data_IF_966263151781
#
_entry.id   IF_966263151781
#
_cell.length_a   1.000
_cell.length_b   1.000
_cell.length_c   1.000
_cell.angle_alpha   90.00
_cell.angle_beta   90.00
_cell.angle_gamma   90.00
#
_symmetry.space_group_name_H-M   'P 1'
#
loop_
_entity.id
_entity.type
_entity.pdbx_description
1 polymer ?
#
# COMPACT_ATOMS: atom_id res chain seq x y z
N UNK A 1 2.92 -32.63 -40.72
CA UNK A 1 2.54 -31.51 -39.91
C UNK A 1 3.37 -29.99 -40.85
N UNK A 2 2.06 -29.24 -41.02
CA UNK A 2 2.35 -28.21 -41.81
C UNK A 2 2.47 -26.86 -40.99
N UNK A 3 3.53 -26.21 -42.03
CA UNK A 3 4.38 -24.87 -41.67
C UNK A 3 3.49 -23.99 -40.67
N UNK A 4 2.31 -24.22 -40.70
CA UNK A 4 1.35 -23.05 -40.32
C UNK A 4 1.37 -23.78 -38.98
N UNK A 5 1.19 -24.85 -38.53
CA UNK A 5 1.05 -25.84 -37.23
C UNK A 5 2.44 -25.19 -35.97
N UNK A 6 3.54 -24.86 -36.67
CA UNK A 6 4.65 -24.59 -36.00
C UNK A 6 4.71 -22.74 -36.13
N UNK A 7 4.21 -22.06 -36.38
CA UNK A 7 3.98 -21.10 -36.06
C UNK A 7 2.86 -20.27 -35.38
N UNK A 8 1.42 -21.40 -35.13
CA UNK A 8 0.47 -21.36 -34.11
C UNK A 8 0.96 -21.48 -32.78
N UNK A 9 2.15 -21.88 -32.61
CA UNK A 9 2.87 -22.75 -31.18
C UNK A 9 3.72 -21.41 -30.74
N UNK A 10 3.92 -20.94 -31.65
CA UNK A 10 4.75 -19.77 -31.49
C UNK A 10 4.25 -18.13 -30.50
N UNK A 11 2.68 -18.30 -31.28
CA UNK A 11 2.30 -17.12 -30.59
C UNK A 11 1.59 -17.33 -29.19
N UNK A 12 1.70 -18.59 -28.35
CA UNK A 12 0.94 -18.84 -26.95
C UNK A 12 1.65 -18.23 -26.39
N UNK A 13 1.81 -17.38 -25.05
CA UNK A 13 2.07 -16.78 -24.22
C UNK A 13 1.89 -17.59 -22.99
N UNK A 14 3.26 -18.03 -22.19
CA UNK A 14 2.90 -19.11 -21.28
C UNK A 14 1.66 -18.60 -20.41
N UNK A 15 0.90 -19.75 -19.81
CA UNK A 15 0.32 -18.82 -18.75
C UNK A 15 0.80 -18.26 -17.35
N UNK A 16 0.51 -17.59 -16.71
CA UNK A 16 0.72 -17.17 -15.39
C UNK A 16 0.59 -18.21 -14.57
N UNK A 17 1.55 -18.56 -13.39
CA UNK A 17 2.20 -19.79 -12.48
C UNK A 17 0.69 -19.28 -11.89
N UNK A 18 -0.44 -20.48 -11.24
CA UNK A 18 -0.79 -20.48 -10.21
C UNK A 18 -0.45 -19.84 -8.66
N UNK A 19 1.29 -20.12 -8.44
CA UNK A 19 1.74 -19.43 -7.46
C UNK A 19 1.74 -18.14 -7.48
N UNK A 20 1.71 -17.34 -8.28
CA UNK A 20 1.54 -15.78 -8.43
C UNK A 20 0.24 -15.42 -7.73
N UNK A 21 -0.79 -16.70 -7.88
CA UNK A 21 -2.05 -15.62 -7.31
C UNK A 21 -1.77 -16.26 -5.52
N UNK A 22 -1.25 -17.21 -5.31
CA UNK A 22 -0.64 -17.24 -3.66
C UNK A 22 -0.53 -16.01 -3.54
N UNK A 23 0.78 -15.42 -4.30
CA UNK A 23 1.79 -14.19 -3.73
C UNK A 23 0.61 -12.92 -3.98
N UNK A 24 -0.57 -13.41 -4.80
CA UNK A 24 -1.47 -12.14 -4.85
C UNK A 24 -2.27 -12.13 -3.34
N UNK A 25 -2.94 -13.43 -2.93
CA UNK A 25 -3.17 -13.33 -1.39
C UNK A 25 -2.33 -13.00 -0.52
N UNK A 26 -0.86 -13.16 -0.29
CA UNK A 26 -0.25 -12.38 0.46
C UNK A 26 -0.07 -10.96 0.32
N UNK A 27 -0.03 -10.52 -0.60
CA UNK A 27 -0.17 -9.10 -0.81
C UNK A 27 -1.43 -8.43 -0.13
N UNK A 28 -2.49 -9.12 -0.83
CA UNK A 28 -3.70 -8.69 0.45
C UNK A 28 -3.97 -8.92 1.30
N UNK A 29 -3.41 -9.45 2.03
CA UNK A 29 -3.75 -9.90 3.74
C UNK A 29 -2.49 -8.92 4.05
N UNK A 30 -1.22 -8.45 3.70
CA UNK A 30 -0.45 -7.53 4.35
C UNK A 30 -1.09 -5.86 3.82
N UNK A 31 -1.85 -5.65 2.56
CA UNK A 31 -2.65 -4.73 2.10
C UNK A 31 -3.33 -4.24 3.38
N UNK A 32 -4.39 -5.29 3.74
CA UNK A 32 -6.18 -5.37 4.39
C UNK A 32 -5.26 -4.75 6.11
N UNK A 33 -3.98 -5.58 6.47
CA UNK A 33 -3.55 -5.21 7.87
C UNK A 33 -3.04 -3.50 7.57
N UNK A 34 -2.62 -2.87 6.89
CA UNK A 34 -1.82 -1.55 6.38
C UNK A 34 -2.75 -0.58 6.39
N UNK A 35 -4.19 -1.07 5.69
CA UNK A 35 -5.09 0.08 5.92
C UNK A 35 -6.63 -0.06 6.90
N UNK A 36 -6.50 -1.06 7.29
CA UNK A 36 -8.15 -1.52 8.31
C UNK A 36 -7.98 -0.80 9.27
N UNK A 37 -7.20 0.23 10.18
CA UNK A 37 -7.12 0.54 11.29
C UNK A 37 -8.13 2.23 10.89
N UNK A 38 -7.65 2.80 9.57
CA UNK A 38 -8.82 3.82 9.29
C UNK A 38 -10.06 3.57 9.93
N UNK A 39 -10.67 2.97 8.86
CA UNK A 39 -12.33 2.60 8.68
C UNK A 39 -12.67 1.96 10.31
N UNK A 40 -11.89 1.36 10.94
CA UNK A 40 -12.37 0.35 12.37
C UNK A 40 -11.88 1.51 13.27
N UNK A 41 -11.30 2.58 12.86
CA UNK A 41 -10.51 3.24 14.56
C UNK A 41 -11.52 4.28 15.59
N UNK A 42 -13.40 4.48 14.86
CA UNK A 42 -13.79 4.62 16.19
C UNK A 42 -14.40 3.38 16.87
N UNK A 43 -14.62 2.11 16.19
CA UNK A 43 -15.22 0.92 17.57
C UNK A 43 -13.99 0.73 18.06
N UNK A 44 -12.14 0.40 17.78
CA UNK A 44 -11.37 0.35 18.38
C UNK A 44 -11.04 1.57 20.01
N UNK A 45 -11.28 2.99 19.17
CA UNK A 45 -11.14 3.89 20.58
C UNK A 45 -12.55 3.67 21.20
N UNK A 46 -13.62 3.88 20.67
CA UNK A 46 -14.63 3.34 21.41
C UNK A 46 -14.48 2.03 22.89
N UNK A 47 -14.03 0.84 21.84
CA UNK A 47 -13.80 -0.44 23.18
C UNK A 47 -12.32 0.47 24.07
N UNK A 48 -11.45 0.85 23.88
CA UNK A 48 -10.71 1.71 24.51
C UNK A 48 -11.07 2.20 25.39
N UNK A 49 -12.16 2.96 25.51
CA UNK A 49 -12.41 4.50 26.13
C UNK A 49 -10.79 5.81 25.60
N UNK A 50 -10.82 5.87 24.37
CA UNK A 50 -9.66 6.71 24.29
C UNK A 50 -10.14 6.90 22.51
N UNK A 51 -8.93 7.92 22.33
CA UNK A 51 -9.30 9.20 20.97
C UNK A 51 -9.11 8.36 19.99
N UNK A 52 -9.66 8.55 18.19
CA UNK A 52 -9.00 7.76 17.29
C UNK A 52 -8.15 8.36 17.08
N UNK A 53 -6.79 9.80 17.21
CA UNK A 53 -5.63 10.08 17.23
C UNK A 53 -4.90 8.70 17.81
N UNK A 54 -5.39 8.63 19.21
CA UNK A 54 -4.58 7.72 19.87
C UNK A 54 -4.73 5.43 19.32
N UNK A 55 -5.41 5.89 18.67
CA UNK A 55 -5.66 4.56 18.33
C UNK A 55 -4.36 4.60 16.86
N UNK A 56 -5.02 5.54 16.57
CA UNK A 56 -4.16 5.24 14.79
C UNK A 56 -2.58 5.77 15.37
N UNK A 57 -1.94 5.61 16.09
CA UNK A 57 -0.51 5.21 16.63
C UNK A 57 -0.25 3.60 16.39
N UNK A 58 -0.73 2.69 16.59
CA UNK A 58 -0.50 1.74 15.56
C UNK A 58 -0.54 1.54 14.55
N UNK A 59 -1.48 2.23 13.62
CA UNK A 59 -1.00 2.24 11.64
C UNK A 59 -0.13 3.12 11.69
N UNK A 60 0.73 3.83 12.82
CA UNK A 60 1.88 4.72 13.05
C UNK A 60 2.90 3.86 13.12
N UNK A 61 2.98 3.12 13.59
CA UNK A 61 3.83 2.04 14.48
C UNK A 61 4.26 0.77 13.42
N UNK A 62 3.19 0.54 12.87
CA UNK A 62 2.94 -0.33 11.71
C UNK A 62 4.04 0.30 10.25
N UNK A 63 3.61 1.20 10.24
CA UNK A 63 4.59 2.05 8.71
C UNK A 63 5.72 2.10 9.42
N UNK A 64 6.23 2.59 10.58
CA UNK A 64 7.54 2.89 11.05
C UNK A 64 8.30 1.45 10.93
N UNK A 65 7.85 0.35 11.75
CA UNK A 65 8.39 -1.06 11.50
C UNK A 65 8.16 -1.45 10.21
N UNK A 66 7.30 -1.11 9.27
CA UNK A 66 7.54 -1.13 7.49
C UNK A 66 8.60 -0.87 7.17
N UNK A 67 8.94 0.35 7.10
CA UNK A 67 9.78 1.35 6.68
C UNK A 67 11.08 0.80 7.08
N UNK A 68 11.05 0.86 8.78
CA UNK A 68 12.89 0.60 9.42
C UNK A 68 13.10 -0.81 8.78
N UNK A 69 12.06 -1.86 8.63
CA UNK A 69 12.80 -3.09 8.59
C UNK A 69 12.84 -3.28 6.57
N UNK A 70 12.33 -2.71 5.88
CA UNK A 70 12.21 -2.65 4.68
C UNK A 70 13.38 -1.96 4.11
N UNK A 71 14.57 -0.52 5.08
CA UNK A 71 15.53 -0.38 4.70
C UNK A 71 16.47 -1.02 5.63
N UNK A 72 16.36 -1.90 6.82
CA UNK A 72 17.69 -1.81 7.19
C UNK A 72 17.99 -3.93 6.87
N UNK A 73 16.63 -4.42 7.00
CA UNK A 73 16.35 -6.18 6.65
C UNK A 73 16.44 -6.71 5.74
N UNK A 74 15.41 -6.28 4.66
CA UNK A 74 15.63 -6.47 3.53
C UNK A 74 16.59 -7.20 2.43
N UNK A 75 17.89 -6.06 2.58
CA UNK A 75 19.24 -6.57 2.14
C UNK A 75 19.23 -8.33 2.23
N UNK A 76 19.05 -8.79 3.75
CA UNK A 76 19.53 -10.05 3.83
C UNK A 76 18.75 -10.87 2.87
N UNK A 77 17.59 -10.52 2.14
CA UNK A 77 16.85 -11.66 0.92
C UNK A 77 17.13 -11.90 0.10
N UNK A 78 18.68 -11.18 -0.42
CA UNK A 78 19.56 -11.47 -1.08
C UNK A 78 20.56 -12.48 -1.16
N UNK A 79 20.87 -12.32 0.36
CA UNK A 79 22.23 -13.34 1.33
C UNK A 79 21.11 -15.39 1.22
N UNK A 80 19.49 -14.66 2.09
CA UNK A 80 19.21 -16.25 2.22
C UNK A 80 18.12 -16.58 1.76
N UNK A 81 17.89 -16.04 0.52
CA UNK A 81 17.14 -16.01 -0.63
C UNK A 81 15.48 -15.98 -0.13
N UNK A 82 14.52 -15.14 -1.45
CA UNK A 82 13.82 -15.29 -0.81
C UNK A 82 12.93 -16.69 -0.53
N UNK A 83 13.19 -17.42 -0.72
CA UNK A 83 12.17 -18.57 -0.46
C UNK A 83 12.43 -18.78 1.17
N UNK A 84 13.45 -18.49 1.61
CA UNK A 84 13.84 -19.17 3.10
C UNK A 84 13.02 -17.73 4.14
N UNK A 85 13.28 -17.06 3.23
CA UNK A 85 12.36 -15.17 4.52
C UNK A 85 10.94 -15.45 4.19
N UNK A 86 10.60 -16.31 3.42
CA UNK A 86 8.79 -16.45 2.97
C UNK A 86 8.54 -17.71 4.18
N UNK A 87 9.09 -18.46 3.80
CA UNK A 87 8.80 -19.99 4.29
C UNK A 87 9.37 -20.30 5.59
N UNK A 88 10.55 -20.07 5.73
CA UNK A 88 11.42 -19.97 7.08
C UNK A 88 11.30 -19.09 8.42
N UNK A 89 11.47 -18.01 7.57
CA UNK A 89 11.44 -17.22 8.51
C UNK A 89 10.40 -16.27 8.90
N UNK A 90 9.86 -16.82 8.76
CA UNK A 90 8.48 -16.57 9.42
C UNK A 90 7.90 -15.67 9.49
N UNK A 91 8.24 -15.00 8.60
CA UNK A 91 7.88 -13.87 8.57
C UNK A 91 6.05 -13.82 8.30
N UNK A 92 5.46 -14.85 7.98
CA UNK A 92 4.26 -14.69 8.07
C UNK A 92 3.84 -15.48 9.02
N UNK A 93 4.55 -16.30 9.72
CA UNK A 93 3.96 -16.44 11.02
C UNK A 93 3.93 -15.12 11.74
N UNK A 94 5.40 -14.55 11.81
CA UNK A 94 5.17 -13.50 13.03
C UNK A 94 4.47 -12.63 12.58
N UNK A 95 3.95 -12.25 11.40
CA UNK A 95 2.81 -11.33 11.13
C UNK A 95 2.01 -11.93 11.55
N UNK A 96 1.22 -13.27 11.60
CA UNK A 96 0.39 -14.00 11.74
C UNK A 96 0.04 -14.17 13.51
N UNK A 97 0.67 -13.91 14.05
CA UNK A 97 1.08 -14.09 15.69
C UNK A 97 0.81 -12.12 16.18
N UNK A 98 1.79 -11.32 15.47
CA UNK A 98 1.40 -9.97 15.32
C UNK A 98 0.22 -9.60 15.60
N UNK A 99 -0.63 -10.42 14.67
CA UNK A 99 -2.51 -10.05 13.85
C UNK A 99 -3.43 -10.90 15.01
N UNK A 100 -2.80 -11.79 15.73
CA UNK A 100 -4.06 -12.21 16.91
C UNK A 100 -3.04 -11.52 18.09
N UNK A 101 -1.85 -11.21 18.40
CA UNK A 101 -1.66 -10.22 19.49
C UNK A 101 -2.55 -8.46 19.40
N UNK A 102 -2.95 -8.14 18.08
CA UNK A 102 -3.87 -7.10 18.25
C UNK A 102 -5.52 -7.56 18.31
N UNK A 103 -5.55 -8.53 18.17
CA UNK A 103 -6.55 -9.02 18.06
C UNK A 103 -7.27 -9.27 19.64
N UNK A 104 -6.27 -9.77 20.45
CA UNK A 104 -6.10 -10.09 21.60
C UNK A 104 -5.42 -8.59 22.65
N UNK A 105 -5.51 -7.44 22.26
CA UNK A 105 -4.73 -6.83 22.82
C UNK A 105 -5.91 -6.59 24.04
N UNK A 106 -5.21 -6.04 25.32
CA UNK A 106 -5.86 -5.21 26.56
C UNK A 106 -5.82 -3.98 26.32
N UNK A 107 -5.04 -3.45 26.01
CA UNK A 107 -4.69 -1.29 25.86
C UNK A 107 -4.31 -1.61 24.71
N UNK A 108 -4.20 -0.19 24.22
CA UNK A 108 -3.85 0.44 22.75
C UNK A 108 -2.39 0.61 23.12
N UNK A 109 -1.40 0.51 23.80
CA UNK A 109 -0.32 0.44 24.15
C UNK A 109 -0.16 -0.68 23.37
N UNK A 110 -0.79 -2.42 23.78
CA UNK A 110 -0.48 -3.50 23.56
C UNK A 110 -0.66 -3.68 21.72
N UNK A 111 -1.34 -2.72 21.24
CA UNK A 111 -1.88 -3.17 20.51
C UNK A 111 -0.74 -2.21 18.97
N UNK A 112 -0.20 -1.17 19.47
CA UNK A 112 1.15 -0.46 18.97
C UNK A 112 2.07 -1.11 18.71
N UNK A 113 2.30 -1.69 20.23
CA UNK A 113 3.34 -2.91 19.86
C UNK A 113 3.49 -4.14 19.08
N UNK A 114 2.23 -5.05 19.23
CA UNK A 114 1.64 -5.81 17.99
C UNK A 114 1.79 -4.98 16.38
N UNK A 115 1.20 -4.13 16.16
CA UNK A 115 1.27 -3.85 14.97
C UNK A 115 2.81 -3.63 14.50
N UNK A 116 3.83 -2.80 15.38
CA UNK A 116 4.76 -2.45 15.64
C UNK A 116 5.67 -3.69 14.49
N UNK A 117 5.41 -5.27 15.38
CA UNK A 117 5.82 -6.22 15.19
C UNK A 117 5.33 -6.71 13.93
N UNK A 118 3.86 -6.60 13.38
CA UNK A 118 3.27 -6.42 12.00
C UNK A 118 4.05 -5.66 10.92
N UNK A 119 4.05 -4.90 11.30
CA UNK A 119 4.89 -3.78 10.57
C UNK A 119 6.57 -4.95 10.03
N UNK A 120 7.33 -4.35 11.19
CA UNK A 120 8.83 -5.63 11.21
C UNK A 120 8.44 -6.55 10.15
N UNK A 121 7.37 -7.48 10.46
CA UNK A 121 7.21 -8.47 9.61
C UNK A 121 7.01 -8.07 7.79
N UNK A 122 5.94 -7.31 7.67
CA UNK A 122 5.43 -7.00 6.51
C UNK A 122 6.58 -6.51 5.71
N UNK A 123 7.46 -5.46 6.04
CA UNK A 123 8.81 -4.78 5.59
C UNK A 123 9.58 -5.50 4.92
N UNK A 124 9.40 -6.69 5.70
CA UNK A 124 10.49 -8.09 5.22
C UNK A 124 9.85 -8.73 3.65
N UNK A 125 8.34 -9.50 4.35
CA UNK A 125 8.24 -9.97 3.28
C UNK A 125 7.28 -9.13 2.22
N UNK A 126 6.86 -8.09 1.83
CA UNK A 126 6.83 -7.68 1.08
C UNK A 126 8.09 -7.73 -0.64
N UNK A 127 9.20 -7.65 -0.25
CA UNK A 127 10.30 -7.51 -1.24
C UNK A 127 10.46 -8.96 -1.45
N UNK A 128 10.10 -9.75 -0.36
CA UNK A 128 10.48 -11.47 -0.76
C UNK A 128 9.63 -11.87 -1.57
N UNK A 129 8.45 -11.44 -1.64
CA UNK A 129 7.03 -11.71 -2.64
C UNK A 129 7.12 -10.98 -3.48
N UNK A 130 8.09 -9.79 -3.82
CA UNK A 130 8.06 -9.61 -5.24
C UNK A 130 9.25 -10.16 -6.00
N UNK A 131 10.34 -10.47 -5.08
CA UNK A 131 11.15 -10.96 -5.73
C UNK A 131 10.84 -12.62 -6.18
N UNK A 132 9.95 -13.20 -5.28
CA UNK A 132 9.19 -14.85 -5.58
C UNK A 132 8.56 -14.41 -7.13
N UNK A 133 8.07 -13.30 -7.12
CA UNK A 133 6.88 -13.07 -8.08
C UNK A 133 7.51 -12.91 -9.58
N UNK A 134 8.54 -12.84 -9.69
CA UNK A 134 9.90 -12.15 -10.62
C UNK A 134 10.71 -13.03 -11.10
N UNK A 135 10.53 -14.20 -9.84
CA UNK A 135 12.24 -15.46 -9.81
C UNK A 135 10.48 -16.73 -10.35
N UNK A 136 9.47 -16.78 -10.40
CA UNK A 136 8.22 -17.98 -11.21
C UNK A 136 8.30 -17.28 -12.28
N UNK A 137 8.44 -15.90 -12.47
CA UNK A 137 7.70 -15.50 -13.87
C UNK A 137 7.80 -16.25 -15.59
N UNK A 138 7.24 -17.25 -16.67
CA UNK A 138 7.75 -17.47 -16.99
C UNK A 138 8.45 -16.36 -18.31
N UNK A 139 9.40 -17.03 -18.95
CA UNK A 139 10.24 -16.00 -19.62
C UNK A 139 9.15 -14.90 -21.04
N UNK A 140 9.26 -13.86 -20.72
CA UNK A 140 8.69 -12.99 -21.46
C UNK A 140 7.09 -12.42 -20.88
N UNK A 141 7.07 -12.97 -19.77
CA UNK A 141 5.61 -12.88 -18.91
C UNK A 141 5.94 -11.99 -17.32
N UNK A 142 6.93 -11.33 -17.13
CA UNK A 142 7.83 -11.12 -15.85
C UNK A 142 6.79 -9.76 -15.53
N UNK A 143 6.40 -9.22 -16.59
CA UNK A 143 5.48 -7.84 -15.92
C UNK A 143 4.34 -8.73 -15.60
N UNK A 144 3.42 -9.16 -16.26
CA UNK A 144 2.33 -9.78 -16.48
C UNK A 144 1.81 -10.56 -14.87
N UNK A 145 3.18 -11.44 -14.45
CA UNK A 145 3.12 -11.98 -13.41
C UNK A 145 3.33 -10.83 -12.34
N UNK A 146 4.29 -9.83 -12.01
CA UNK A 146 4.44 -8.84 -11.23
C UNK A 146 2.64 -8.59 -10.97
N UNK A 147 2.27 -7.80 -12.35
CA UNK A 147 0.98 -7.36 -12.38
C UNK A 147 0.07 -7.81 -11.83
N UNK A 148 -0.30 -9.18 -11.87
CA UNK A 148 -0.81 -10.18 -10.86
C UNK A 148 -0.85 -10.07 -9.46
N UNK A 149 0.19 -9.94 -9.00
CA UNK A 149 0.83 -9.94 -7.55
C UNK A 149 0.54 -8.17 -7.14
N UNK A 150 0.67 -7.64 -7.73
CA UNK A 150 0.19 -6.43 -7.16
C UNK A 150 -1.47 -5.97 -7.03
N UNK A 151 -2.40 -7.13 -8.02
CA UNK A 151 -3.78 -7.02 -7.47
C UNK A 151 -3.93 -6.65 -6.55
N UNK A 152 -3.26 -7.51 -5.53
CA UNK A 152 -3.50 -7.79 -4.14
C UNK A 152 -3.53 -6.40 -3.55
N UNK A 153 -3.41 -5.82 -3.58
CA UNK A 153 -3.16 -3.88 -3.17
C UNK A 153 -4.80 -3.70 -3.42
N UNK A 154 -5.30 -4.03 -4.68
CA UNK A 154 -7.01 -3.90 -4.91
C UNK A 154 -7.89 -4.29 -4.04
N UNK A 155 -7.11 -5.82 -4.10
CA UNK A 155 -8.22 -6.84 -3.64
C UNK A 155 -8.38 -6.79 -1.62
N UNK A 156 -7.21 -5.85 -1.37
CA UNK A 156 -7.09 -5.65 -0.02
C UNK A 156 -8.46 -4.43 0.53
N UNK A 157 -7.92 -3.67 -0.43
CA UNK A 157 -9.27 -1.95 -0.56
C UNK A 157 -10.49 -2.81 -0.56
N UNK A 158 -10.43 -3.26 -1.89
CA UNK A 158 -12.34 -3.79 -2.49
C UNK A 158 -13.29 -4.81 -1.32
N UNK A 159 -12.43 -5.66 -0.98
CA UNK A 159 -12.50 -6.71 -0.15
C UNK A 159 -11.91 -6.73 1.57
N UNK A 160 -10.63 -6.89 1.53
CA UNK A 160 -10.50 -6.52 3.17
C UNK A 160 -11.12 -5.82 3.59
N UNK A 161 -10.66 -4.56 3.44
CA UNK A 161 -10.77 -3.05 4.11
C UNK A 161 -12.47 -2.83 4.22
N UNK A 162 -13.02 -2.98 3.04
CA UNK A 162 -14.33 -2.74 3.58
C UNK A 162 -15.01 -3.66 4.23
N UNK A 163 -14.54 -4.77 3.71
CA UNK A 163 -15.45 -6.00 5.02
C UNK A 163 -15.17 -6.32 6.13
N UNK A 164 -14.11 -5.54 6.75
CA UNK A 164 -13.69 -5.48 8.12
C UNK A 164 -14.54 -4.62 8.55
N UNK A 165 -14.73 -3.63 8.17
CA UNK A 165 -15.68 -2.46 8.94
C UNK A 165 -16.78 -3.27 8.78
N UNK A 166 -17.41 -3.87 8.15
CA UNK A 166 -18.82 -4.47 8.51
C UNK A 166 -18.35 -5.58 9.21
N UNK A 167 -17.31 -6.59 9.63
CA UNK A 167 -17.56 -7.16 10.37
C UNK A 167 -16.78 -6.28 11.60
N UNK A 168 -16.20 -5.31 11.95
CA UNK A 168 -16.07 -4.50 13.12
C UNK A 168 -17.61 -3.80 13.84
N UNK A 169 -18.55 -3.44 12.78
CA UNK A 169 -19.79 -3.27 12.85
C UNK A 169 -20.79 -4.45 13.85
N UNK A 170 -20.67 -5.49 12.57
CA UNK A 170 -21.91 -6.52 13.21
C UNK A 170 -21.53 -7.43 14.40
N UNK A 171 -19.61 -7.75 14.30
CA UNK A 171 -19.03 -8.25 15.52
C UNK A 171 -18.53 -8.07 16.46
N UNK A 172 -17.17 -7.69 16.24
CA UNK A 172 -16.38 -7.00 16.68
C UNK A 172 -15.22 -6.68 16.40
N UNK A 173 -14.42 -5.96 16.50
CA UNK A 173 -13.06 -5.04 15.83
C UNK A 173 -11.95 -5.87 16.06
N UNK A 174 -11.92 -6.69 17.17
CA UNK A 174 -11.16 -7.98 17.19
C UNK A 174 -11.04 -9.07 16.25
N UNK A 175 -12.57 -9.35 16.07
CA UNK A 175 -12.61 -10.44 14.90
C UNK A 175 -12.33 -9.99 13.49
N UNK A 176 -12.10 -8.49 13.45
CA UNK A 176 -11.06 -8.33 11.98
C UNK A 176 -9.44 -9.06 11.96
N UNK A 177 -9.12 -8.76 13.13
CA UNK A 177 -7.74 -8.88 13.28
C UNK A 177 -7.60 -10.36 13.23
N UNK A 178 -8.43 -11.14 14.08
CA UNK A 178 -8.10 -12.11 14.07
C UNK A 178 -8.26 -13.13 12.25
N UNK A 179 -9.61 -12.52 11.43
CA UNK A 179 -9.72 -12.62 10.44
C UNK A 179 -8.29 -12.71 9.76
N UNK A 180 -8.19 -11.50 9.40
CA UNK A 180 -6.74 -11.27 8.58
C UNK A 180 -5.14 -12.22 9.40
N UNK A 181 -5.38 -12.48 10.07
CA UNK A 181 -4.63 -13.25 11.24
C UNK A 181 -4.70 -15.07 10.69
N UNK A 182 -5.68 -15.54 10.30
CA UNK A 182 -6.00 -16.69 9.80
C UNK A 182 -6.23 -16.68 8.65
N UNK A 183 -6.07 -15.90 7.80
CA UNK A 183 -6.00 -15.44 6.32
C UNK A 183 -4.27 -15.17 5.91
N UNK A 184 -3.35 -14.69 6.89
CA UNK A 184 -2.40 -14.49 7.19
C UNK A 184 -1.55 -16.33 7.42
N UNK A 185 -2.01 -17.11 8.05
CA UNK A 185 -1.69 -18.39 8.27
C UNK A 185 -2.33 -19.35 7.03
N UNK A 186 -3.43 -19.17 6.53
CA UNK A 186 -3.31 -20.07 5.23
C UNK A 186 -2.65 -19.81 4.02
N UNK A 187 -2.14 -18.25 4.03
CA UNK A 187 -1.15 -17.65 3.18
C UNK A 187 0.34 -18.76 2.98
N UNK A 188 0.43 -18.79 4.79
CA UNK A 188 1.59 -19.41 5.23
C UNK A 188 1.98 -20.96 4.79
N UNK A 189 0.58 -21.60 4.92
CA UNK A 189 0.27 -22.86 4.83
C UNK A 189 0.55 -23.02 3.33
N UNK A 190 -0.13 -21.94 2.52
CA UNK A 190 -0.10 -22.15 0.93
C UNK A 190 1.19 -21.96 0.36
N UNK A 191 2.12 -21.43 0.98
CA UNK A 191 3.67 -20.90 0.85
C UNK A 191 4.27 -22.54 1.05
N UNK A 192 3.97 -22.74 2.28
CA UNK A 192 5.35 -24.31 2.90
C UNK A 192 4.96 -25.30 1.97
N UNK A 193 3.62 -25.47 1.41
CA UNK A 193 3.31 -26.49 0.33
C UNK A 193 3.95 -26.72 -1.03
N UNK A 194 3.97 -25.28 -1.15
CA UNK A 194 4.41 -25.00 -3.03
C UNK A 194 6.09 -25.02 -2.44
N UNK A 195 6.50 -25.06 -4.01
CA UNK A 195 8.03 -25.23 -4.20
C UNK A 195 8.56 -23.99 -4.79
N UNK A 196 8.71 -23.07 -3.92
CA UNK A 196 9.30 -21.66 -4.23
C UNK A 196 10.77 -22.11 -5.20
N UNK A 197 11.38 -21.57 -6.23
CA UNK A 197 12.75 -21.11 -6.62
C UNK A 197 13.01 -20.52 -5.95
N UNK A 198 14.74 -20.54 -5.73
CA UNK A 198 15.44 -19.73 -5.02
C UNK A 198 16.38 -19.21 -5.58
N UNK A 199 16.16 -18.39 -6.30
CA UNK A 199 17.21 -17.43 -7.20
C UNK A 199 18.07 -16.42 -5.96
N UNK A 200 19.27 -17.06 -5.74
CA UNK A 200 20.61 -16.38 -5.17
C UNK A 200 21.21 -15.63 -5.83
N UNK A 201 21.37 -13.85 -5.20
CA UNK A 201 22.14 -13.34 -5.92
C UNK A 201 23.82 -13.51 -5.45
N UNK A 202 24.51 -13.70 -6.26
CA UNK A 202 26.10 -13.59 -6.00
C UNK A 202 26.62 -11.99 -6.24
N UNK A 203 27.29 -11.80 -4.63
CA UNK A 203 27.82 -10.19 -4.63
C UNK A 203 27.19 -9.44 -3.63
N UNK A 204 27.56 -8.46 -3.38
CA UNK A 204 27.10 -7.92 -1.76
C UNK A 204 25.73 -7.44 -2.52
N UNK A 205 24.63 -7.18 -1.87
CA UNK A 205 23.39 -6.52 -1.80
C UNK A 205 22.99 -5.34 -1.74
N UNK A 206 22.70 -4.46 -2.87
CA UNK A 206 23.18 -2.98 -2.58
C UNK A 206 22.08 -2.31 -1.99
N UNK A 207 22.48 -1.69 -0.63
CA UNK A 207 21.25 -0.96 0.29
C UNK A 207 20.43 -0.36 -0.09
N UNK A 208 18.81 0.10 0.07
CA UNK A 208 18.24 1.11 -0.34
C UNK A 208 18.37 2.42 -0.80
N UNK A 209 19.32 2.48 0.59
CA UNK A 209 20.02 4.67 0.94
C UNK A 209 20.65 4.34 -0.04
N UNK A 210 22.01 3.45 -1.08
CA UNK A 210 22.85 3.83 -2.04
C UNK A 210 21.62 4.34 -3.38
N UNK A 211 20.13 4.13 -3.40
CA UNK A 211 19.74 4.46 -4.64
C UNK A 211 19.87 6.09 -4.03
N UNK A 212 19.77 6.54 -3.36
CA UNK A 212 20.08 8.27 -3.19
C UNK A 212 20.83 8.87 -3.90
N UNK A 213 21.80 8.25 -4.41
CA UNK A 213 23.13 8.58 -5.36
C UNK A 213 22.36 8.47 -7.10
N UNK A 214 21.06 8.30 -7.15
CA UNK A 214 20.69 7.91 -8.47
C UNK A 214 20.10 9.45 -9.02
N UNK A 215 20.64 10.00 -10.08
CA UNK A 215 20.02 11.16 -10.20
C UNK A 215 18.80 11.67 -10.67
N UNK A 216 18.24 12.64 -10.06
CA UNK A 216 16.82 12.76 -9.92
C UNK A 216 15.45 11.93 -8.99
N UNK A 217 16.65 10.93 -8.40
CA UNK A 217 15.63 10.29 -7.32
C UNK A 217 15.26 11.12 -6.27
N UNK A 218 15.92 12.10 -5.98
CA UNK A 218 14.91 12.90 -4.46
C UNK A 218 14.00 13.59 -4.92
N UNK A 219 13.72 14.38 -6.20
CA UNK A 219 12.13 15.00 -6.28
C UNK A 219 11.33 14.20 -6.21
N UNK A 220 11.55 12.74 -7.02
CA UNK A 220 10.73 11.84 -6.68
C UNK A 220 10.27 11.18 -5.70
N UNK A 221 11.22 10.84 -4.56
CA UNK A 221 10.98 10.54 -3.34
C UNK A 221 9.97 11.72 -2.63
N UNK A 222 10.78 13.04 -2.47
CA UNK A 222 9.70 14.30 -2.21
C UNK A 222 8.20 14.09 -2.35
N UNK A 223 8.17 13.84 -3.76
CA UNK A 223 6.63 13.66 -4.28
C UNK A 223 6.32 12.45 -3.62
N UNK A 224 6.55 11.06 -3.89
CA UNK A 224 5.80 9.94 -2.97
C UNK A 224 5.67 10.36 -1.51
N UNK A 225 6.49 11.05 -0.89
CA UNK A 225 6.49 11.39 0.60
C UNK A 225 5.33 11.89 0.60
N UNK A 226 5.20 13.23 0.14
CA UNK A 226 4.31 14.12 0.46
C UNK A 226 2.66 13.85 0.01
N UNK A 227 2.92 13.25 -1.43
CA UNK A 227 1.45 12.24 -1.35
C UNK A 227 0.72 11.39 -0.91
N UNK A 228 1.77 10.31 -0.05
CA UNK A 228 1.29 9.32 0.42
C UNK A 228 1.09 9.91 2.01
N UNK A 229 1.81 10.76 2.16
CA UNK A 229 1.74 11.36 3.47
C UNK A 229 0.06 12.64 3.63
N UNK A 230 -0.48 13.17 2.44
CA UNK A 230 -1.69 13.11 2.23
C UNK A 230 -2.89 12.32 2.16
N UNK A 231 -2.62 11.03 1.46
CA UNK A 231 -3.14 9.86 1.65
C UNK A 231 -3.40 9.22 3.06
N UNK A 232 -2.54 8.66 3.72
CA UNK A 232 -2.78 7.87 5.07
C UNK A 232 -2.90 8.84 6.16
N UNK A 233 -2.92 10.47 5.89
CA UNK A 233 -3.53 11.45 6.87
C UNK A 233 -4.88 11.62 6.27
N UNK A 234 -5.29 12.01 5.79
CA UNK A 234 -6.47 11.56 5.40
C UNK A 234 -7.48 10.53 5.55
N UNK A 235 -7.00 9.45 4.96
CA UNK A 235 -7.46 8.19 5.03
C UNK A 235 -7.56 7.83 6.51
N UNK A 236 -6.75 8.15 7.44
CA UNK A 236 -6.60 7.03 8.93
C UNK A 236 -7.69 7.74 9.33
N UNK A 237 -8.40 8.89 8.99
CA UNK A 237 -9.57 9.63 9.90
C UNK A 237 -10.61 10.15 9.56
N UNK A 238 -10.85 9.47 8.12
CA UNK A 238 -11.87 9.41 7.58
C UNK A 238 -13.05 8.39 7.69
N UNK A 239 -12.88 7.14 8.48
CA UNK A 239 -13.94 6.67 8.76
C UNK A 239 -14.20 7.24 10.55
N UNK A 240 -13.55 8.14 10.78
CA UNK A 240 -13.98 8.89 12.35
C UNK A 240 -14.75 10.23 11.76
N UNK A 241 -14.38 10.52 10.65
CA UNK A 241 -15.43 11.59 10.19
C UNK A 241 -16.99 11.57 9.54
N UNK A 242 -16.68 9.89 9.02
CA UNK A 242 -17.90 9.10 8.66
C UNK A 242 -18.89 8.80 10.29
N UNK A 243 -18.23 8.16 10.82
CA UNK A 243 -18.69 7.77 12.21
C UNK A 243 -19.27 8.67 12.91
N UNK A 244 -18.39 9.57 13.57
CA UNK A 244 -18.91 10.77 14.71
C UNK A 244 -18.86 11.47 13.99
N UNK A 245 -18.30 12.29 12.90
CA UNK A 245 -18.71 13.92 12.22
C UNK A 245 -20.57 13.62 11.58
N UNK A 246 -20.36 12.47 10.74
CA UNK A 246 -21.85 12.67 10.08
C UNK A 246 -22.38 11.00 10.69
N UNK A 247 -22.45 10.77 12.01
CA UNK A 247 -23.39 9.71 12.68
C UNK A 247 -23.55 8.65 11.79
N UNK A 248 -22.36 8.23 10.80
CA UNK A 248 -22.90 6.82 10.42
C UNK A 248 -22.26 5.60 10.63
N UNK A 249 -23.41 4.27 10.77
CA UNK A 249 -22.41 3.13 11.62
C UNK A 249 -21.30 2.73 11.23
N UNK A 250 -20.38 1.71 11.78
CA UNK A 250 -18.85 2.09 11.18
C UNK A 250 -19.14 0.87 10.18
N UNK A 251 -20.12 0.37 9.90
CA UNK A 251 -19.96 -0.45 8.39
C UNK A 251 -20.01 0.35 7.35
N UNK A 252 -20.42 1.67 7.62
CA UNK A 252 -20.85 2.74 5.95
C UNK A 252 -19.19 3.16 5.61
N UNK A 253 -18.21 2.84 6.73
CA UNK A 253 -16.82 2.78 5.99
C UNK A 253 -16.55 2.13 5.43
N UNK A 254 -16.61 0.72 5.20
CA UNK A 254 -16.69 0.06 4.04
C UNK A 254 -17.07 0.42 2.97
N UNK A 255 -18.19 1.27 2.85
CA UNK A 255 -18.75 1.73 1.42
C UNK A 255 -17.79 2.59 0.80
N UNK A 256 -16.83 3.59 1.92
CA UNK A 256 -15.86 4.50 1.51
C UNK A 256 -15.08 3.48 0.95
N UNK A 257 -13.98 2.58 1.59
CA UNK A 257 -13.08 1.90 1.39
C UNK A 257 -13.73 1.33 -0.11
N UNK A 258 -14.93 0.42 -0.65
CA UNK A 258 -15.52 0.22 -1.67
C UNK A 258 -15.42 1.00 -2.87
N UNK A 259 -15.72 1.91 -2.46
CA UNK A 259 -15.43 3.30 -3.58
C UNK A 259 -14.19 3.78 -4.08
N UNK A 260 -13.72 4.03 -2.95
CA UNK A 260 -11.78 4.32 -3.43
C UNK A 260 -11.25 2.97 -4.06
N UNK A 261 -11.66 2.04 -3.54
CA UNK A 261 -10.76 0.95 -4.56
C UNK A 261 -11.54 0.40 -5.88
N UNK A 262 -12.48 0.94 -5.68
CA UNK A 262 -13.50 0.88 -6.83
C UNK A 262 -13.25 1.98 -8.14
N UNK A 263 -13.30 3.15 -7.72
CA UNK A 263 -12.16 4.30 -8.33
C UNK A 263 -10.81 3.90 -8.63
N UNK A 264 -9.94 3.60 -7.61
CA UNK A 264 -8.53 3.05 -8.32
C UNK A 264 -8.58 2.01 -9.35
N UNK A 265 -9.34 1.42 -9.43
CA UNK A 265 -9.04 -0.25 -10.44
C UNK A 265 -10.03 0.19 -11.57
N UNK A 266 -11.30 0.78 -11.65
CA UNK A 266 -11.56 2.19 -12.84
C UNK A 266 -10.67 2.53 -13.56
N UNK A 267 -9.86 3.24 -13.09
CA UNK A 267 -9.39 4.04 -13.71
C UNK A 267 -7.59 3.54 -14.24
N UNK A 268 -7.67 2.66 -14.40
CA UNK A 268 -6.71 1.26 -15.23
C UNK A 268 -7.16 1.12 -16.73
N UNK A 269 -8.59 1.55 -16.76
CA UNK A 269 -9.08 1.68 -17.69
C UNK A 269 -8.60 2.81 -18.55
N UNK A 270 -7.80 3.56 -18.06
CA UNK A 270 -7.66 5.05 -18.66
C UNK A 270 -5.92 4.76 -18.70
N UNK A 271 -5.42 4.11 -18.16
CA UNK A 271 -4.06 4.45 -18.43
C UNK A 271 -3.32 4.58 -19.33
N UNK A 272 -4.05 4.26 -20.55
CA UNK A 272 -3.64 4.74 -22.19
C UNK A 272 -3.22 6.53 -22.23
N UNK A 273 -3.99 6.81 -21.20
CA UNK A 273 -3.55 8.43 -21.22
C UNK A 273 -2.40 8.80 -21.22
N UNK A 274 -1.67 8.05 -19.83
CA UNK A 274 -0.14 7.54 -19.84
C UNK A 274 0.72 7.37 -20.60
N UNK A 275 0.57 6.28 -21.27
CA UNK A 275 1.12 5.81 -22.98
C UNK A 275 1.24 6.87 -23.47
N UNK A 276 0.12 7.34 -24.10
CA UNK A 276 -0.14 8.54 -24.90
C UNK A 276 0.90 9.50 -24.58
N UNK A 277 0.74 10.27 -23.58
CA UNK A 277 1.38 11.49 -23.18
C UNK A 277 2.61 11.37 -22.15
N UNK A 278 3.01 10.54 -21.72
CA UNK A 278 3.84 10.14 -21.22
C UNK A 278 4.13 10.30 -19.66
N UNK A 279 4.32 9.60 -18.78
CA UNK A 279 4.35 9.74 -17.63
C UNK A 279 5.07 11.03 -16.92
N UNK A 280 6.00 11.48 -17.45
CA UNK A 280 6.79 12.91 -17.09
C UNK A 280 6.12 14.47 -17.03
N UNK A 281 5.02 13.99 -18.28
CA UNK A 281 3.69 14.79 -18.53
C UNK A 281 2.88 15.02 -17.75
N UNK A 282 2.31 13.92 -17.66
CA UNK A 282 0.96 13.38 -16.77
C UNK A 282 1.36 13.81 -15.23
N UNK A 283 2.39 13.77 -14.59
CA UNK A 283 2.69 13.40 -13.19
C UNK A 283 2.07 14.57 -12.42
N UNK A 284 2.76 15.86 -13.14
CA UNK A 284 2.70 16.99 -12.13
C UNK A 284 0.75 17.32 -12.31
N UNK A 285 0.12 17.19 -13.25
CA UNK A 285 -1.58 17.14 -13.67
C UNK A 285 -2.05 16.27 -12.63
N UNK A 286 -1.68 14.86 -12.77
CA UNK A 286 -2.37 14.06 -11.49
C UNK A 286 -2.13 14.36 -10.65
N UNK A 287 -0.70 15.03 -9.58
CA UNK A 287 -1.27 15.50 -8.71
C UNK A 287 -1.77 16.50 -8.30
N UNK A 288 -1.81 17.80 -9.11
CA UNK A 288 -2.83 19.11 -8.86
C UNK A 288 -4.64 18.40 -9.19
N UNK A 289 -4.49 17.19 -10.17
CA UNK A 289 -6.33 16.69 -9.88
C UNK A 289 -6.26 16.04 -8.33
N UNK A 290 -5.18 15.46 -7.95
CA UNK A 290 -5.51 14.94 -6.19
C UNK A 290 -5.75 16.30 -5.09
N UNK A 291 -4.88 17.11 -5.83
CA UNK A 291 -5.32 18.22 -5.02
C UNK A 291 -6.79 18.73 -5.38
N UNK A 292 -6.88 18.69 -6.15
CA UNK A 292 -8.22 19.12 -6.51
C UNK A 292 -9.34 18.82 -5.80
N UNK A 293 -9.22 17.13 -6.07
CA UNK A 293 -10.21 16.41 -4.96
C UNK A 293 -9.94 16.52 -3.42
N UNK A 294 -9.05 17.03 -3.18
CA UNK A 294 -8.72 16.91 -1.93
C UNK A 294 -9.80 18.10 -1.09
N UNK A 295 -9.63 19.41 -2.04
CA UNK A 295 -10.41 20.76 -1.66
C UNK A 295 -11.98 20.29 -1.80
N UNK A 296 -11.96 19.27 -2.78
CA UNK A 296 -13.57 18.94 -3.13
C UNK A 296 -14.53 17.94 -2.36
N UNK A 297 -13.27 17.48 -1.33
CA UNK A 297 -13.40 16.62 -0.04
C UNK A 297 -13.92 17.26 1.00
N UNK A 298 -13.11 18.43 1.53
CA UNK A 298 -13.31 19.56 2.36
C UNK A 298 -14.65 20.20 2.06
N UNK A 299 -15.14 20.03 0.84
CA UNK A 299 -16.09 20.89 0.53
C UNK A 299 -17.57 19.98 0.88
N UNK A 300 -17.31 18.44 0.36
CA UNK A 300 -18.02 17.68 0.23
C UNK A 300 -18.61 17.03 1.70
N UNK A 301 -17.76 17.57 2.51
CA UNK A 301 -17.50 16.77 4.08
C UNK A 301 -18.74 16.94 4.89
N UNK A 302 -19.90 17.19 4.39
CA UNK A 302 -20.71 17.62 5.51
C UNK A 302 -22.06 16.58 5.11
N UNK A 303 -21.62 16.23 3.60
CA UNK A 303 -22.52 15.27 3.20
C UNK A 303 -22.21 13.84 3.03
N UNK A 304 -22.54 12.98 3.76
CA UNK A 304 -22.38 11.40 2.72
C UNK A 304 -22.27 11.03 1.72
N UNK A 305 -23.20 11.13 1.19
CA UNK A 305 -23.17 10.54 -0.23
C UNK A 305 -22.64 11.59 -0.91
N UNK A 306 -21.97 13.09 -1.09
CA UNK A 306 -20.77 13.78 -1.67
C UNK A 306 -19.75 12.85 -1.47
N UNK A 307 -19.30 12.82 0.10
CA UNK A 307 -18.24 12.47 0.20
C UNK A 307 -17.81 11.05 -0.35
N UNK A 308 -18.51 10.02 -0.07
CA UNK A 308 -18.95 9.05 -1.09
C UNK A 308 -18.56 9.08 -2.38
N UNK A 309 -18.81 10.07 -3.12
CA UNK A 309 -18.66 10.05 -4.38
C UNK A 309 -17.21 10.67 -4.31
N UNK A 310 -16.61 11.35 -4.00
CA UNK A 310 -15.46 12.24 -3.49
C UNK A 310 -14.48 11.43 -3.47
N UNK A 311 -14.58 10.33 -2.47
CA UNK A 311 -13.74 9.12 -2.64
C UNK A 311 -13.66 8.16 -3.49
N UNK A 312 -14.43 8.09 -4.16
CA UNK A 312 -14.56 7.39 -5.32
C UNK A 312 -13.58 8.20 -6.62
N UNK A 313 -14.04 9.66 -6.38
CA UNK A 313 -12.86 10.18 -7.50
C UNK A 313 -11.20 10.20 -7.08
N UNK A 314 -11.49 10.17 -4.98
CA UNK A 314 -9.79 10.06 -5.19
C UNK A 314 -9.20 9.36 -5.49
N UNK A 315 -9.82 7.84 -5.26
CA UNK A 315 -9.10 6.50 -5.85
C UNK A 315 -8.83 6.49 -7.21
N UNK A 316 -9.53 7.10 -8.11
CA UNK A 316 -9.46 7.40 -9.66
C UNK A 316 -8.36 8.05 -9.71
N UNK A 317 -8.25 9.34 -9.28
CA UNK A 317 -6.83 10.31 -8.91
C UNK A 317 -5.71 9.61 -8.45
N UNK A 318 -6.00 8.94 -7.49
CA UNK A 318 -4.57 8.64 -7.13
C UNK A 318 -4.02 7.44 -7.25
N UNK A 319 -5.07 6.68 -8.32
CA UNK A 319 -4.53 6.00 -9.50
C UNK A 319 -3.47 6.24 -10.47
N UNK A 320 -3.42 7.59 -11.00
CA UNK A 320 -2.72 8.43 -11.67
C UNK A 320 -1.47 8.63 -10.99
N UNK A 321 -1.71 9.21 -10.08
CA UNK A 321 -0.29 9.93 -9.22
C UNK A 321 0.44 8.71 -8.82
N UNK A 322 -0.05 7.44 -8.27
CA UNK A 322 0.88 6.45 -8.09
C UNK A 322 1.72 5.65 -9.26
N UNK A 323 0.53 5.49 -10.01
CA UNK A 323 1.21 4.90 -11.41
C UNK A 323 2.45 5.32 -12.20
N UNK A 324 1.89 6.63 -12.38
CA UNK A 324 3.22 7.50 -12.65
C UNK A 324 4.45 7.49 -12.16
N UNK A 325 4.29 7.83 -10.57
CA UNK A 325 5.33 7.71 -9.64
C UNK A 325 6.30 6.44 -10.04
N UNK A 326 5.55 5.45 -10.13
CA UNK A 326 5.95 4.01 -9.97
C UNK A 326 6.83 4.18 -11.58
N UNK A 327 6.14 4.38 -12.26
CA UNK A 327 7.03 4.31 -13.77
C UNK A 327 8.20 5.20 -13.84
N UNK A 328 8.03 6.71 -13.45
CA UNK A 328 9.16 7.32 -13.40
C UNK A 328 10.36 7.20 -12.66
N UNK A 329 9.88 6.29 -11.19
CA UNK A 329 10.90 5.66 -10.51
C UNK A 329 12.02 4.66 -11.12
N UNK A 330 11.00 3.57 -11.73
CA UNK A 330 11.50 2.38 -11.95
C UNK A 330 12.57 2.79 -13.73
N UNK A 331 11.90 4.00 -13.98
CA UNK A 331 12.93 4.33 -15.24
C UNK A 331 14.29 4.86 -15.12
N UNK A 332 14.73 5.62 -13.91
CA UNK A 332 15.66 6.44 -13.53
C UNK A 332 17.05 5.49 -14.15
N UNK A 333 16.70 4.27 -13.21
CA UNK A 333 17.95 3.06 -13.28
C UNK A 333 17.96 2.07 -13.76
N UNK A 334 17.77 1.08 -14.82
CA UNK A 334 17.27 0.25 -14.69
C UNK A 334 17.83 -1.15 -14.19
N UNK A 335 19.05 -0.65 -14.27
CA UNK A 335 20.40 -1.48 -13.15
C UNK A 335 19.96 -1.50 -12.07
N UNK A 336 19.48 -0.27 -10.95
CA UNK A 336 19.34 -0.27 -9.61
C UNK A 336 18.00 -0.64 -9.30
N UNK A 337 16.65 -0.66 -10.23
CA UNK A 337 15.53 -0.78 -10.04
C UNK A 337 14.70 -1.40 -8.49
N UNK A 338 15.54 -2.35 -8.34
CA UNK A 338 15.07 -3.08 -6.93
C UNK A 338 14.87 -1.99 -5.91
N UNK A 339 16.61 -1.80 -5.85
CA UNK A 339 17.08 -0.74 -5.01
C UNK A 339 16.46 0.63 -4.72
N UNK A 340 15.84 1.24 -5.73
CA UNK A 340 15.06 1.90 -6.13
C UNK A 340 13.64 2.12 -5.39
N UNK A 341 12.91 0.83 -6.10
CA UNK A 341 11.63 0.46 -5.10
C UNK A 341 11.74 0.29 -3.86
N UNK A 342 12.93 -0.32 -3.28
CA UNK A 342 13.00 -0.38 -1.81
C UNK A 342 12.80 1.06 -0.81
N UNK A 343 13.49 1.86 -1.90
CA UNK A 343 13.59 3.14 -0.70
C UNK A 343 12.59 3.83 -0.92
N UNK A 344 11.81 3.55 -2.19
CA UNK A 344 10.12 3.80 -2.66
C UNK A 344 9.17 3.75 -1.37
N UNK A 345 9.43 2.04 -1.29
CA UNK A 345 8.71 1.57 -0.26
C UNK A 345 8.93 2.22 1.16
N UNK A 346 10.25 2.06 1.30
CA UNK A 346 10.79 3.01 2.66
C UNK A 346 9.99 4.29 2.92
N UNK A 347 9.99 4.92 2.09
CA UNK A 347 9.50 6.48 1.84
C UNK A 347 8.02 6.42 2.06
N UNK A 348 7.50 5.50 1.26
CA UNK A 348 5.47 5.02 1.39
C UNK A 348 5.47 4.88 3.02
N UNK A 349 6.32 3.85 3.51
CA UNK A 349 5.57 3.39 5.10
C UNK A 349 6.45 4.57 6.02
N UNK A 350 7.25 5.16 5.73
CA UNK A 350 7.42 6.87 6.81
C UNK A 350 6.26 7.75 6.53
N UNK A 351 5.59 7.42 5.38
CA UNK A 351 4.72 8.61 5.14
C UNK A 351 2.70 7.91 5.59
N UNK A 352 2.81 6.12 5.95
CA UNK A 352 2.35 5.85 6.86
C UNK A 352 2.34 6.89 8.45
N UNK A 353 3.69 6.27 8.79
CA UNK A 353 3.89 6.91 10.34
C UNK A 353 3.59 8.49 10.12
N UNK A 354 3.84 9.45 9.57
CA UNK A 354 3.81 10.92 9.54
C UNK A 354 2.58 11.12 9.25
N UNK A 355 1.79 10.79 8.24
CA UNK A 355 0.42 10.88 7.71
C UNK A 355 -0.31 10.91 8.91
N UNK A 356 -0.21 9.32 9.60
CA UNK A 356 -1.54 8.90 10.88
C UNK A 356 -0.66 10.05 11.73
N UNK A 357 0.69 9.98 12.18
CA UNK A 357 0.48 10.90 13.57
C UNK A 357 0.52 12.50 13.47
N UNK A 358 0.96 12.89 12.59
CA UNK A 358 1.14 14.78 12.35
C UNK A 358 -1.00 15.05 11.90
N UNK A 359 -1.50 14.14 11.42
CA UNK A 359 -2.84 14.58 10.99
C UNK A 359 -3.98 14.37 12.24
N UNK A 360 -3.24 13.73 12.92
CA UNK A 360 -4.45 13.25 14.34
C UNK A 360 -4.48 14.61 15.32
N UNK A 361 -3.87 15.66 15.59
CA UNK A 361 -3.50 16.71 15.83
C UNK A 361 -4.86 17.79 15.25
N UNK A 362 -4.17 17.69 13.92
CA UNK A 362 -4.77 18.72 13.08
C UNK A 362 -6.36 18.23 13.09
N UNK A 363 -7.08 17.28 12.90
CA UNK A 363 -7.85 16.36 12.51
C UNK A 363 -9.09 16.83 14.28
N UNK A 364 -8.18 16.35 15.73
CA UNK A 364 -8.97 16.74 16.40
C UNK A 364 -9.38 18.08 16.73
N UNK A 365 -8.49 19.05 16.50
CA UNK A 365 -8.11 20.88 16.73
C UNK A 365 -8.95 21.31 15.37
N UNK A 366 -8.76 21.00 14.34
CA UNK A 366 -9.66 21.90 12.97
C UNK A 366 -10.29 20.47 12.12
N UNK A 367 -10.68 19.72 12.43
CA UNK A 367 -11.75 19.03 11.86
C UNK A 367 -11.00 18.39 10.30
N UNK A 368 -12.05 17.49 9.51
CA UNK A 368 -12.16 16.95 8.39
C UNK A 368 -11.47 17.80 7.12
N UNK A 369 -12.01 19.06 7.52
CA UNK A 369 -11.79 19.91 6.23
C UNK A 369 -10.61 20.44 6.21
N UNK A 370 -10.07 20.55 6.90
CA UNK A 370 -8.86 21.13 7.52
C UNK A 370 -7.94 20.09 7.18
N UNK A 371 -8.31 19.27 7.67
CA UNK A 371 -6.95 17.82 7.36
C UNK A 371 -6.84 17.62 5.38
N UNK A 372 -8.06 18.04 5.27
CA UNK A 372 -8.28 17.22 3.57
C UNK A 372 -7.39 18.56 2.52
N UNK A 373 -7.76 19.74 3.93
CA UNK A 373 -6.67 21.80 2.86
C UNK A 373 -5.02 20.96 2.51
N UNK A 374 -4.95 20.74 4.33
CA UNK A 374 -3.75 20.27 4.26
C UNK A 374 -3.04 19.41 3.39
N UNK A 375 -4.08 18.28 3.12
CA UNK A 375 -3.39 17.12 2.26
C UNK A 375 -3.37 17.51 0.74
N UNK A 376 -4.42 18.29 0.39
CA UNK A 376 -3.86 19.59 -0.88
C UNK A 376 -2.84 20.11 -1.02
N UNK A 377 -2.68 20.94 0.31
CA UNK A 377 -1.11 21.57 0.03
C UNK A 377 -0.11 20.53 0.06
N UNK A 378 0.45 19.42 0.67
CA UNK A 378 1.10 18.31 0.50
C UNK A 378 1.12 17.91 -1.10
N UNK A 379 0.26 18.08 -1.96
CA UNK A 379 -0.43 17.43 -3.22
C UNK A 379 0.16 18.79 -4.09
N UNK A 380 0.34 19.82 -3.66
CA UNK A 380 1.16 21.30 -4.66
C UNK A 380 2.88 20.50 -4.24
N UNK A 381 2.88 20.27 -2.64
CA UNK A 381 4.83 20.09 -3.23
C UNK A 381 4.87 19.05 -3.53
N UNK A 382 4.44 18.39 -4.09
CA UNK A 382 4.31 16.80 -4.93
C UNK A 382 3.99 17.12 -6.05
N UNK A 383 3.37 17.71 -6.81
CA UNK A 383 3.29 18.59 -8.15
C UNK A 383 4.61 19.22 -8.57
N UNK A 384 4.51 20.53 -7.45
CA UNK A 384 6.27 20.75 -7.44
C UNK A 384 6.86 19.86 -7.58
N UNK A 385 7.67 18.85 -7.09
CA UNK A 385 8.66 18.27 -6.99
C UNK A 385 8.54 17.22 -8.09
N UNK A 386 7.84 16.68 -8.60
CA UNK A 386 6.98 16.28 -9.66
C UNK A 386 7.99 16.71 -11.25
N UNK A 387 7.37 18.39 -11.05
CA UNK A 387 7.45 19.37 -12.61
C UNK A 387 9.33 19.47 -11.94
N UNK A 388 10.20 19.23 -11.37
CA UNK A 388 11.36 19.91 -10.77
C UNK A 388 12.31 18.70 -12.11
N UNK A 389 12.93 19.81 -12.81
CA UNK A 389 14.00 18.92 -14.08
C UNK A 389 14.96 19.06 -13.48
N UNK A 390 15.53 17.79 -13.24
CA UNK A 390 17.34 17.45 -13.05
C UNK A 390 17.46 17.54 -14.78
N UNK A 391 18.71 18.82 -14.21
CA UNK A 391 19.71 18.47 -15.98
C UNK A 391 20.30 17.32 -16.16
N UNK A 392 19.79 17.04 -17.11
CA UNK A 392 20.43 15.80 -18.08
C UNK A 392 22.12 15.55 -17.70
N UNK A 393 22.39 14.59 -17.36
CA UNK A 393 24.46 14.92 -17.18
C UNK A 393 24.38 15.24 -19.04
N UNK A 394 25.32 15.65 -19.03
CA UNK A 394 25.94 15.95 -20.60
C UNK A 394 26.84 14.90 -21.05
#
# INVERSE_FOLDING_TARGET
>A
MTNSDQVATLTARPPIPALAYLLTGCIAVIGSNSLVLGPIAPAVAASFATSVPAVMIASAAFGLGTSASALFLARYIDRLGARRMLQRXXXXLLLAVALLASAAAPTVTALVAAQLVAGIAAGVAMPAIYASAAAIAPPGRESGTIGVVLTGWTLSMVAGVSLSAVLADLVHWRAVFAAVAVLAALALTGLTLTSLGDVRKSGPAPTPLGALAVPGIVPLLVACGAFMTAFYGVYGYLGDHLHNGLGRPVSANGLAALAYGAGFGMAALLDGVIDRLGARRVMPFAYLLVAAVYVALAAAGSSFHLTIAMVALWGLANHFGLNVLVMRLSALDPARRGTIMGLNSAVTYLAVFVGTTAFGPLYSSFGFAASAMVAALLMLVAASAAAWHSPRPV
#
